data_IF_738941274032
#
_entry.id   IF_738941274032
#
_cell.length_a   1.000
_cell.length_b   1.000
_cell.length_c   1.000
_cell.angle_alpha   90.00
_cell.angle_beta   90.00
_cell.angle_gamma   90.00
#
_symmetry.space_group_name_H-M   'P 1'
#
loop_
_entity.id
_entity.type
_entity.pdbx_description
1 polymer ?
#
# COMPACT_ATOMS: atom_id res chain seq x y z
N UNK A 1 2.68 13.21 -22.71
CA UNK A 1 2.64 14.21 -22.11
C UNK A 1 3.93 14.47 -21.21
N UNK A 2 3.92 15.80 -21.19
CA UNK A 2 5.16 15.81 -20.64
C UNK A 2 5.40 16.24 -18.76
N UNK A 3 6.16 15.86 -18.14
CA UNK A 3 6.36 15.72 -16.49
C UNK A 3 7.37 16.51 -16.23
N UNK A 4 7.49 17.46 -15.45
CA UNK A 4 8.92 18.10 -15.16
C UNK A 4 8.89 17.82 -13.49
N UNK A 5 9.88 17.29 -12.98
CA UNK A 5 10.11 16.94 -11.67
C UNK A 5 10.93 17.58 -11.13
N UNK A 6 11.24 18.42 -9.98
CA UNK A 6 12.32 18.85 -8.71
C UNK A 6 12.90 17.73 -8.34
N UNK A 7 14.18 17.61 -8.44
CA UNK A 7 15.19 16.91 -7.46
C UNK A 7 16.43 17.36 -7.54
N UNK A 8 17.50 17.10 -6.27
CA UNK A 8 17.94 17.53 -6.15
C UNK A 8 19.52 17.28 -7.03
N UNK A 9 19.98 18.09 -6.97
CA UNK A 9 21.50 18.34 -8.02
C UNK A 9 22.08 17.01 -8.64
N UNK A 10 21.92 16.28 -7.41
CA UNK A 10 23.02 14.69 -7.14
C UNK A 10 22.04 13.55 -8.42
N UNK A 11 20.92 13.75 -8.20
CA UNK A 11 19.76 13.24 -8.98
C UNK A 11 19.80 13.21 -10.21
N UNK A 12 19.74 14.88 -10.45
CA UNK A 12 19.31 15.19 -11.90
C UNK A 12 20.68 14.88 -12.57
N UNK A 13 21.74 15.03 -11.90
CA UNK A 13 23.15 14.50 -13.09
C UNK A 13 22.55 13.41 -13.09
N UNK A 14 22.64 12.26 -12.22
CA UNK A 14 22.37 10.85 -12.14
C UNK A 14 21.36 10.61 -13.80
N UNK A 15 20.25 11.64 -13.83
CA UNK A 15 19.38 11.30 -14.27
C UNK A 15 19.50 11.84 -15.99
N UNK A 16 20.82 13.05 -16.15
CA UNK A 16 20.97 13.18 -17.41
C UNK A 16 21.87 12.34 -17.86
N UNK A 17 22.66 11.67 -17.12
CA UNK A 17 23.61 10.55 -17.43
C UNK A 17 22.54 9.20 -17.88
N UNK A 18 21.80 9.47 -18.09
CA UNK A 18 20.63 8.17 -18.66
C UNK A 18 20.17 8.34 -19.90
N UNK A 19 20.51 9.86 -19.96
CA UNK A 19 20.02 10.80 -21.71
C UNK A 19 18.35 9.66 -21.85
N UNK A 20 18.77 9.58 -23.00
CA UNK A 20 17.56 8.55 -23.80
C UNK A 20 16.91 7.29 -23.44
N UNK A 21 17.70 6.62 -22.58
CA UNK A 21 17.79 5.66 -21.69
C UNK A 21 16.51 5.68 -20.25
N UNK A 22 16.61 6.98 -20.10
CA UNK A 22 15.95 7.33 -18.76
C UNK A 22 14.46 7.25 -19.34
N UNK A 23 13.43 7.04 -20.23
CA UNK A 23 12.26 6.46 -20.22
C UNK A 23 12.29 5.66 -19.85
N UNK A 24 12.57 4.30 -20.48
CA UNK A 24 12.83 2.73 -19.95
C UNK A 24 13.44 2.55 -18.58
N UNK A 25 14.21 3.21 -18.35
CA UNK A 25 14.90 3.16 -16.26
C UNK A 25 13.34 3.64 -16.06
N UNK A 26 13.22 4.35 -15.75
CA UNK A 26 12.10 5.14 -15.10
C UNK A 26 10.68 3.94 -15.59
N UNK A 27 10.36 3.48 -16.56
CA UNK A 27 9.40 2.35 -16.55
C UNK A 27 9.95 1.72 -16.05
N UNK A 28 10.61 0.99 -16.02
CA UNK A 28 10.93 -0.44 -15.56
C UNK A 28 11.18 -0.21 -13.59
N UNK A 29 11.19 0.73 -13.57
CA UNK A 29 11.37 1.53 -11.75
C UNK A 29 10.30 1.45 -11.18
N UNK A 30 9.04 2.31 -12.31
CA UNK A 30 7.71 1.92 -11.96
C UNK A 30 7.24 0.71 -11.84
N UNK A 31 7.42 -0.11 -12.48
CA UNK A 31 7.13 -1.37 -12.67
C UNK A 31 7.66 -2.33 -11.76
N UNK A 32 8.55 -1.94 -11.12
CA UNK A 32 9.09 -2.34 -9.79
C UNK A 32 8.74 -2.04 -8.50
N UNK A 33 8.22 -0.60 -8.90
CA UNK A 33 7.91 0.28 -7.78
C UNK A 33 5.89 -0.16 -7.86
N UNK A 34 5.50 -0.66 -8.56
CA UNK A 34 4.37 -1.39 -8.74
C UNK A 34 4.41 -2.58 -8.68
N UNK A 35 4.17 -3.15 -7.04
CA UNK A 35 4.24 -4.83 -7.67
C UNK A 35 3.02 -5.69 -8.41
N UNK A 36 3.57 -6.02 -9.65
CA UNK A 36 2.04 -6.86 -10.02
C UNK A 36 1.66 -7.75 -9.53
N UNK A 37 1.57 -8.15 -8.39
CA UNK A 37 0.90 -8.98 -7.76
C UNK A 37 0.46 -8.51 -6.13
N UNK A 38 -0.16 -6.87 -5.92
CA UNK A 38 -0.55 -6.14 -5.55
C UNK A 38 -1.94 -6.28 -5.04
N UNK A 39 -2.56 -7.52 -3.82
CA UNK A 39 -3.77 -7.01 -3.83
C UNK A 39 -4.70 -6.08 -3.09
N UNK A 40 -5.67 -5.71 -3.55
CA UNK A 40 -5.88 -4.13 -2.70
C UNK A 40 -7.22 -4.37 -2.49
N UNK A 41 -7.77 -3.61 -1.08
CA UNK A 41 -8.32 -3.25 -0.59
C UNK A 41 -9.28 -2.64 -0.44
N UNK A 42 -10.73 -2.39 -0.14
CA UNK A 42 -11.55 -1.24 0.07
C UNK A 42 -12.24 -1.14 1.51
N UNK A 43 -12.63 -2.49 1.90
CA UNK A 43 -13.45 -3.22 2.58
C UNK A 43 -13.26 -3.72 3.38
N UNK A 44 -13.84 -4.55 4.29
CA UNK A 44 -13.80 -5.84 5.20
C UNK A 44 -14.42 -7.09 4.34
N UNK A 45 -15.61 -6.73 3.56
CA UNK A 45 -15.65 -7.89 2.49
C UNK A 45 -14.62 -8.29 1.47
N UNK A 46 -13.87 -7.39 0.97
CA UNK A 46 -13.00 -8.07 0.47
C UNK A 46 -11.78 -8.52 0.89
N UNK A 47 -11.33 -8.22 1.99
CA UNK A 47 -10.66 -9.02 2.60
C UNK A 47 -11.09 -10.37 3.13
N UNK A 48 -12.37 -10.65 3.39
CA UNK A 48 -13.24 -12.03 4.16
C UNK A 48 -12.95 -12.66 2.75
N UNK A 49 -13.60 -11.96 1.28
CA UNK A 49 -13.78 -12.83 0.12
C UNK A 49 -12.39 -13.22 -0.06
N UNK A 50 -11.15 -12.68 0.34
CA UNK A 50 -9.71 -12.65 0.21
C UNK A 50 -9.34 -14.03 0.95
N UNK A 51 -9.16 -13.96 2.05
CA UNK A 51 -9.25 -14.60 3.05
C UNK A 51 -9.72 -16.30 2.90
N UNK A 52 -11.11 -16.43 2.54
CA UNK A 52 -11.67 -17.50 2.18
C UNK A 52 -11.84 -17.91 0.54
N UNK A 53 -11.04 -17.59 -0.04
CA UNK A 53 -10.06 -18.12 -1.51
C UNK A 53 -8.72 -18.52 -0.57
N UNK A 54 -8.21 -19.21 0.23
CA UNK A 54 -7.19 -19.72 1.30
C UNK A 54 -5.99 -19.03 0.15
N UNK A 55 -5.57 -17.68 0.26
CA UNK A 55 -4.50 -17.36 -0.12
C UNK A 55 -3.14 -17.90 0.29
N UNK A 56 -2.50 -18.32 -0.62
CA UNK A 56 -0.89 -18.46 -0.62
C UNK A 56 -0.48 -17.26 0.54
N UNK A 57 0.97 -17.63 1.27
CA UNK A 57 1.37 -16.86 1.82
C UNK A 57 1.68 -15.52 1.05
N UNK A 58 2.47 -16.08 -0.15
CA UNK A 58 3.05 -14.49 -0.81
C UNK A 58 1.61 -13.39 -1.25
N UNK A 59 0.54 -14.17 -1.31
CA UNK A 59 -0.13 -13.11 -2.15
C UNK A 59 -1.09 -12.79 -0.39
N UNK A 60 -0.84 -13.22 0.27
CA UNK A 60 -0.97 -12.30 1.92
C UNK A 60 -0.60 -11.57 2.18
N UNK A 61 1.09 -11.41 1.94
CA UNK A 61 2.03 -10.45 2.03
C UNK A 61 2.20 -9.23 1.37
N UNK A 62 0.96 -9.41 -0.04
CA UNK A 62 0.90 -8.47 -1.11
C UNK A 62 -0.31 -7.63 -0.62
N UNK A 63 -0.98 -7.65 0.04
CA UNK A 63 -2.09 -7.25 0.37
C UNK A 63 -2.20 -5.70 0.81
N UNK A 64 -2.68 -5.10 0.42
CA UNK A 64 -2.43 -3.46 0.66
C UNK A 64 -3.96 -2.76 0.38
N UNK A 65 -3.98 -1.64 1.46
CA UNK A 65 -5.16 -1.00 0.96
C UNK A 65 -5.58 -0.22 0.00
N UNK A 66 -6.50 0.47 -0.66
CA UNK A 66 -6.07 0.97 -1.82
C UNK A 66 -5.87 2.22 -1.59
N UNK A 67 -5.15 3.37 -2.16
CA UNK A 67 -4.81 4.83 -1.91
C UNK A 67 -5.87 6.08 -1.58
N UNK A 68 -7.08 5.43 -1.96
CA UNK A 68 -8.52 6.14 -1.12
C UNK A 68 -8.57 5.55 -0.01
N UNK A 69 -8.72 4.34 0.14
CA UNK A 69 -8.97 4.27 1.58
C UNK A 69 -7.79 4.93 2.54
N UNK A 70 -6.49 4.24 2.28
CA UNK A 70 -5.48 4.69 2.86
C UNK A 70 -5.67 6.72 2.60
N UNK A 71 -5.86 7.33 1.82
CA UNK A 71 -6.42 8.26 2.20
C UNK A 71 -7.25 9.53 2.96
N UNK A 72 -8.06 8.45 2.81
CA UNK A 72 -9.57 8.59 3.76
C UNK A 72 -9.34 8.36 5.25
N UNK A 73 -8.61 7.37 5.42
CA UNK A 73 -7.93 6.55 7.31
C UNK A 73 -6.92 7.61 7.61
N UNK A 74 -5.61 8.42 6.31
CA UNK A 74 -5.43 9.78 6.90
C UNK A 74 -5.88 10.72 7.33
N UNK A 75 -6.68 11.26 6.72
CA UNK A 75 -8.14 12.40 7.21
C UNK A 75 -8.40 11.85 8.41
N UNK A 76 -9.21 10.82 8.99
CA UNK A 76 -9.54 10.46 9.92
C UNK A 76 -8.78 10.38 11.09
N UNK A 77 -7.43 10.07 11.21
CA UNK A 77 -6.75 10.30 12.02
C UNK A 77 -6.52 11.40 12.65
N UNK A 78 -6.33 12.63 11.61
CA UNK A 78 -5.56 13.79 11.63
C UNK A 78 -6.87 14.57 12.48
N UNK A 79 -8.19 14.31 11.52
CA UNK A 79 -9.13 14.83 12.71
C UNK A 79 -9.09 14.38 13.87
N UNK A 80 -9.10 12.61 13.97
CA UNK A 80 -8.99 12.21 14.99
C UNK A 80 -8.09 12.63 16.31
N UNK A 81 -6.62 13.07 15.87
CA UNK A 81 -6.00 13.99 16.78
C UNK A 81 -6.50 15.76 17.11
N UNK A 82 -7.19 15.97 15.94
CA UNK A 82 -7.67 17.42 16.48
C UNK A 82 -9.13 17.40 17.31
N UNK A 83 -9.40 15.89 17.81
CA UNK A 83 -10.88 15.77 17.89
C UNK A 83 -12.19 16.67 17.54
N UNK A 84 -11.93 16.77 16.40
CA UNK A 84 -13.04 16.99 15.12
C UNK A 84 -13.55 15.72 14.43
N UNK A 85 -13.75 14.46 15.15
CA UNK A 85 -14.45 13.60 14.53
C UNK A 85 -16.06 13.68 15.05
N UNK A 86 -16.62 13.16 14.20
CA UNK A 86 -17.98 12.85 14.17
C UNK A 86 -18.01 11.23 14.91
N UNK A 87 -19.38 10.70 15.64
CA UNK A 87 -19.48 9.75 15.92
C UNK A 87 -19.67 8.34 14.80
N UNK A 88 -20.07 8.86 13.69
CA UNK A 88 -19.64 7.99 12.90
C UNK A 88 -18.45 7.63 12.03
N UNK A 89 -17.76 9.07 11.61
CA UNK A 89 -15.98 9.04 11.30
C UNK A 89 -15.56 8.13 12.60
N UNK A 90 -15.36 7.80 13.75
CA UNK A 90 -15.25 7.28 14.99
C UNK A 90 -15.30 5.62 14.50
N UNK A 91 -16.37 5.25 14.65
CA UNK A 91 -17.13 3.71 13.91
C UNK A 91 -16.52 3.75 12.94
N UNK A 92 -16.17 4.32 11.61
CA UNK A 92 -15.71 4.12 10.34
C UNK A 92 -13.72 4.06 10.63
N UNK A 93 -13.45 4.90 11.65
CA UNK A 93 -12.07 4.67 11.74
C UNK A 93 -11.63 3.42 12.62
N UNK A 94 -12.59 3.46 13.55
CA UNK A 94 -12.17 2.20 14.09
C UNK A 94 -12.32 0.79 13.67
N UNK A 95 -13.65 0.76 12.59
CA UNK A 95 -14.00 -0.06 11.73
C UNK A 95 -12.38 -0.99 11.23
N UNK A 96 -11.59 0.26 10.02
CA UNK A 96 -10.54 0.43 10.00
C UNK A 96 -9.24 -0.08 10.34
N UNK A 97 -9.16 0.40 11.67
CA UNK A 97 -8.00 0.22 12.29
C UNK A 97 -8.07 -1.52 12.88
N UNK A 98 -9.20 -1.69 13.17
CA UNK A 98 -9.35 -3.30 13.13
C UNK A 98 -8.66 -4.38 11.93
N UNK A 99 -9.58 -3.91 11.00
CA UNK A 99 -8.91 -4.05 10.08
C UNK A 99 -7.71 -4.67 9.65
N UNK A 100 -6.98 -3.40 9.76
CA UNK A 100 -5.64 -3.47 9.32
C UNK A 100 -4.84 -3.70 10.56
N UNK A 101 -5.17 -3.86 11.57
CA UNK A 101 -4.61 -4.97 12.61
C UNK A 101 -4.75 -6.58 12.59
N UNK A 102 -5.80 -6.72 11.79
CA UNK A 102 -6.06 -8.53 11.28
C UNK A 102 -4.94 -8.46 10.04
N UNK A 103 -5.30 -7.46 8.83
CA UNK A 103 -4.17 -7.98 7.74
C UNK A 103 -2.45 -7.91 8.14
N UNK A 104 -2.16 -7.30 9.27
CA UNK A 104 -0.70 -7.08 9.91
C UNK A 104 -0.25 -8.61 10.75
N UNK A 105 -1.11 -9.08 11.57
CA UNK A 105 -1.22 -10.28 12.07
C UNK A 105 -1.34 -11.28 10.60
N UNK A 106 -2.25 -11.45 10.00
CA UNK A 106 -2.34 -12.06 8.54
C UNK A 106 -0.66 -12.30 7.80
N UNK A 107 -0.71 -10.96 7.72
CA UNK A 107 1.21 -10.91 7.09
C UNK A 107 2.10 -11.53 8.24
N UNK A 108 2.41 -11.51 9.79
CA UNK A 108 3.02 -11.65 10.56
C UNK A 108 2.91 -13.42 10.43
N UNK A 109 1.86 -14.07 10.41
CA UNK A 109 1.92 -15.35 10.39
C UNK A 109 1.83 -16.39 8.91
N UNK A 110 2.00 -15.50 7.65
CA UNK A 110 2.29 -16.01 6.38
C UNK A 110 4.00 -16.03 5.90
N UNK A 111 4.47 -14.66 6.39
CA UNK A 111 6.22 -14.57 6.75
C UNK A 111 6.50 -15.79 7.24
N UNK A 112 6.28 -16.10 8.49
CA UNK A 112 6.76 -17.12 9.37
C UNK A 112 6.54 -18.24 8.93
N UNK A 113 5.43 -18.72 8.03
CA UNK A 113 5.22 -19.54 6.94
C UNK A 113 6.68 -19.75 5.96
N UNK A 114 6.96 -18.79 5.37
CA UNK A 114 7.78 -19.04 4.52
C UNK A 114 9.06 -19.51 5.06
N UNK A 115 9.26 -18.49 5.94
CA UNK A 115 10.30 -19.21 6.68
C UNK A 115 11.07 -20.34 7.51
N UNK A 116 9.70 -21.24 7.15
CA UNK A 116 9.91 -22.83 7.53
C UNK A 116 9.54 -23.39 6.84
N UNK A 117 9.19 -23.35 5.51
CA UNK A 117 9.51 -24.34 4.50
C UNK A 117 10.87 -23.77 3.58
N UNK A 118 11.97 -23.05 3.90
CA UNK A 118 13.31 -22.44 3.36
C UNK A 118 13.94 -23.51 4.71
#
# INVERSE_FOLDING_TARGET
MQVTLKVPDRIGEKLQQLGDRLPEVLDRAIEELTPADTISYQDEIQIVELLASQPSPEEILAIRPTPELQARTSELLDRNKSGMLSQTEEVELDRYLLLEHWVRLAKAHAYGRLQTVA
#
